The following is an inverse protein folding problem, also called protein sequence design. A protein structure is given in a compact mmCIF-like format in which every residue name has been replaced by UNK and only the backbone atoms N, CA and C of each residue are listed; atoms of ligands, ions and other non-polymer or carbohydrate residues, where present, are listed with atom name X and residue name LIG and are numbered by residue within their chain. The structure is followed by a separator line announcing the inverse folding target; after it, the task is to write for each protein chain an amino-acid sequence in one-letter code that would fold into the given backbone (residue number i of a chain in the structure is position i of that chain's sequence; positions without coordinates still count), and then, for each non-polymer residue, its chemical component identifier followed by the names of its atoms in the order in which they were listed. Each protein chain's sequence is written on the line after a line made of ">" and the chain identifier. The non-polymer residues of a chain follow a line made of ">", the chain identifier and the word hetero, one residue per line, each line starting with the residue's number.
data_IF_550864589916
#
_entry.id   IF_550864589916
#
_cell.length_a   1.000
_cell.length_b   1.000
_cell.length_c   1.000
_cell.angle_alpha   90.00
_cell.angle_beta   90.00
_cell.angle_gamma   90.00
#
_symmetry.space_group_name_H-M   'P 1'
#
loop_
_entity.id
_entity.type
_entity.pdbx_description
1 polymer ?
#
# COMPACT_ATOMS: atom_id res chain seq x y z
N UNK A 1 55.48 -18.52 -0.18
CA UNK A 1 53.67 -18.49 0.17
C UNK A 1 53.38 -17.14 -0.47
N UNK A 2 53.19 -17.46 -1.86
CA UNK A 2 52.54 -16.31 -2.67
C UNK A 2 50.91 -16.78 -3.37
N UNK A 3 50.83 -18.28 -3.44
CA UNK A 3 49.35 -18.79 -3.31
C UNK A 3 48.12 -19.07 -2.12
N UNK A 4 49.02 -18.79 -1.37
CA UNK A 4 48.25 -18.58 0.18
C UNK A 4 47.72 -17.19 0.23
N UNK A 5 48.27 -16.42 -0.58
CA UNK A 5 47.35 -15.23 -0.39
C UNK A 5 46.25 -14.91 -1.56
N UNK A 6 46.23 -15.70 -2.00
CA UNK A 6 45.04 -15.60 -3.20
C UNK A 6 43.65 -16.40 -2.43
N UNK A 7 43.71 -17.60 -1.88
CA UNK A 7 42.80 -17.91 -0.90
C UNK A 7 42.75 -17.32 0.18
N UNK A 8 43.12 -16.46 0.76
CA UNK A 8 42.49 -15.57 1.51
C UNK A 8 41.72 -14.54 1.56
N UNK A 9 41.64 -13.97 0.34
CA UNK A 9 40.84 -12.91 -0.90
C UNK A 9 39.43 -13.48 -1.16
N UNK A 10 39.22 -14.95 -1.34
CA UNK A 10 37.92 -15.37 -1.65
C UNK A 10 37.42 -15.72 -0.52
N UNK A 11 37.57 -16.11 0.72
CA UNK A 11 36.75 -16.06 2.01
C UNK A 11 35.98 -14.65 2.35
N UNK A 12 36.97 -13.50 1.71
CA UNK A 12 35.89 -12.30 2.14
C UNK A 12 34.86 -11.73 1.75
N UNK A 13 34.39 -12.16 0.33
CA UNK A 13 33.50 -12.37 -0.98
C UNK A 13 32.11 -13.25 -0.29
N UNK A 14 32.41 -14.36 0.56
CA UNK A 14 31.00 -14.77 1.07
C UNK A 14 30.55 -14.01 1.59
N UNK A 15 30.67 -13.37 3.02
CA UNK A 15 29.93 -12.60 4.07
C UNK A 15 29.09 -11.52 3.55
N UNK A 16 29.54 -10.86 2.03
CA UNK A 16 28.48 -9.94 2.13
C UNK A 16 27.15 -10.01 1.64
N UNK A 17 26.42 -11.08 2.15
CA UNK A 17 24.83 -10.94 1.93
C UNK A 17 24.43 -11.55 3.05
N UNK A 18 24.69 -10.32 4.32
CA UNK A 18 23.55 -10.76 5.46
C UNK A 18 22.65 -9.66 5.15
N UNK A 19 21.95 -9.90 4.56
CA UNK A 19 20.39 -8.91 4.31
C UNK A 19 19.70 -9.40 5.73
N UNK A 20 19.93 -8.03 6.17
CA UNK A 20 18.70 -7.95 7.84
C UNK A 20 17.43 -7.91 7.21
N UNK A 21 16.42 -8.69 7.09
CA UNK A 21 15.13 -8.84 6.79
C UNK A 21 14.50 -8.63 8.20
N UNK A 22 14.45 -7.24 7.94
CA UNK A 22 13.43 -6.25 8.92
C UNK A 22 12.03 -6.98 8.29
N UNK A 23 11.18 -7.73 9.43
CA UNK A 23 9.69 -8.06 9.31
C UNK A 23 9.05 -7.35 9.37
N UNK A 24 8.64 -6.34 8.85
CA UNK A 24 7.22 -5.60 9.31
C UNK A 24 5.80 -6.37 8.86
N UNK A 25 5.71 -6.74 10.39
CA UNK A 25 4.42 -7.17 10.69
C UNK A 25 3.81 -7.12 11.76
N UNK A 26 2.68 -6.50 11.68
CA UNK A 26 1.79 -6.15 10.65
C UNK A 26 2.21 -4.75 9.70
N UNK A 27 2.07 -5.02 8.37
CA UNK A 27 2.58 -4.00 7.83
C UNK A 27 1.61 -3.25 6.81
N UNK A 28 1.80 -2.25 6.31
CA UNK A 28 1.08 -1.64 5.35
C UNK A 28 1.88 -0.80 4.10
N UNK A 29 2.29 -1.66 2.92
CA UNK A 29 3.23 -0.60 1.94
C UNK A 29 2.82 -0.70 0.84
N UNK A 30 3.72 -0.17 -0.18
CA UNK A 30 3.81 -0.22 -1.50
C UNK A 30 4.86 0.51 -2.07
N UNK A 31 4.80 0.99 -3.55
CA UNK A 31 5.50 1.36 -4.79
C UNK A 31 4.96 3.38 -5.12
N UNK A 32 4.99 3.81 -4.26
CA UNK A 32 4.60 5.03 -4.84
C UNK A 32 5.34 5.78 -5.79
N UNK A 33 4.68 6.39 -6.76
CA UNK A 33 6.08 6.44 -8.05
C UNK A 33 7.17 6.12 -8.05
N UNK A 34 7.52 4.62 -8.04
CA UNK A 34 8.22 4.05 -7.83
C UNK A 34 9.01 4.40 -6.24
N UNK A 35 9.07 4.80 -5.43
CA UNK A 35 9.79 5.31 -4.07
C UNK A 35 8.98 4.33 -3.46
N UNK A 36 9.22 3.33 -2.56
CA UNK A 36 8.62 2.56 -1.37
C UNK A 36 8.40 3.67 -0.43
N UNK A 37 7.17 3.60 -0.31
CA UNK A 37 6.08 4.43 0.74
C UNK A 37 5.39 2.95 2.08
N UNK A 38 6.14 3.41 3.12
CA UNK A 38 5.81 2.53 3.90
C UNK A 38 4.96 3.17 5.36
N UNK A 39 4.11 2.69 5.88
CA UNK A 39 2.95 3.32 6.69
C UNK A 39 3.35 3.52 7.57
N UNK A 40 3.25 4.46 8.87
CA UNK A 40 3.67 4.64 9.94
C UNK A 40 2.57 3.72 10.84
N UNK A 41 1.26 4.27 10.33
CA UNK A 41 -0.21 3.91 11.12
C UNK A 41 -0.74 2.90 10.05
N UNK A 42 -1.85 1.90 10.75
CA UNK A 42 -2.84 1.78 9.85
C UNK A 42 -3.64 1.31 10.66
N UNK A 43 -5.25 1.00 10.13
CA UNK A 43 -6.32 0.57 10.76
C UNK A 43 -7.07 -0.29 9.32
N UNK A 44 -8.57 -0.81 9.75
CA UNK A 44 -9.17 -1.45 9.13
C UNK A 44 -10.45 -1.64 10.02
N UNK A 45 -11.60 -1.09 8.65
CA UNK A 45 -13.05 -0.85 9.55
C UNK A 45 -14.19 -1.67 8.30
N UNK A 46 -14.88 -2.16 9.21
CA UNK A 46 -15.45 -3.26 8.86
C UNK A 46 -16.79 -2.56 9.08
N UNK A 47 -17.77 -2.14 8.09
CA UNK A 47 -19.38 -1.41 7.94
C UNK A 47 -20.31 -2.86 8.34
N UNK A 48 -21.22 -2.13 8.32
CA UNK A 48 -22.49 -2.77 8.81
C UNK A 48 -23.29 -3.61 7.40
N UNK A 49 -22.95 -2.91 6.44
CA UNK A 49 -23.21 -3.37 4.79
C UNK A 49 -22.17 -4.46 4.24
N UNK A 50 -21.23 -4.72 5.14
CA UNK A 50 -20.14 -5.82 4.62
C UNK A 50 -18.84 -4.58 3.73
N UNK A 51 -18.89 -3.70 3.47
CA UNK A 51 -17.77 -3.32 3.29
C UNK A 51 -16.72 -2.70 4.13
N UNK A 52 -15.51 -3.10 3.56
CA UNK A 52 -14.59 -2.81 4.65
C UNK A 52 -13.52 -1.22 3.87
N UNK A 53 -12.78 -0.57 4.86
CA UNK A 53 -12.20 0.57 4.51
C UNK A 53 -10.55 0.02 5.24
N UNK A 54 -9.71 -0.04 4.59
CA UNK A 54 -8.34 -0.30 5.03
C UNK A 54 -7.62 1.06 4.74
N UNK A 55 -6.91 1.72 5.79
CA UNK A 55 -6.26 3.11 5.69
C UNK A 55 -4.88 2.89 6.08
N UNK A 56 -4.04 3.62 4.89
CA UNK A 56 -2.70 3.21 5.93
C UNK A 56 -2.15 4.58 6.20
N UNK A 57 -1.35 5.39 7.07
CA UNK A 57 -0.56 6.49 7.17
C UNK A 57 0.69 6.78 7.08
N UNK A 58 1.22 8.06 6.56
CA UNK A 58 2.51 7.84 6.54
C UNK A 58 2.70 9.07 6.68
N UNK A 59 3.08 10.47 7.86
CA UNK A 59 2.94 11.49 7.79
C UNK A 59 1.82 12.33 8.07
N UNK A 60 1.74 13.30 6.90
CA UNK A 60 0.25 13.78 6.22
C UNK A 60 0.00 13.28 5.29
N UNK A 61 0.67 11.85 5.13
CA UNK A 61 -0.35 11.09 3.82
C UNK A 61 -1.46 10.20 4.16
N UNK A 62 -2.25 9.90 3.46
CA UNK A 62 -3.04 8.43 3.79
C UNK A 62 -3.42 7.82 2.56
N UNK A 63 -3.80 6.59 2.78
CA UNK A 63 -3.90 5.59 1.49
C UNK A 63 -4.99 4.93 1.66
N UNK A 64 -6.37 4.88 1.47
CA UNK A 64 -7.42 4.38 1.64
C UNK A 64 -7.86 3.47 0.43
N UNK A 65 -7.97 2.13 1.07
CA UNK A 65 -8.62 1.18 0.25
C UNK A 65 -10.08 0.78 0.56
N UNK A 66 -11.19 0.76 -0.39
CA UNK A 66 -12.69 0.42 0.14
C UNK A 66 -12.67 -0.90 -0.53
N UNK A 67 -13.66 -1.73 -0.32
CA UNK A 67 -13.76 -2.77 -1.30
C UNK A 67 -15.29 -3.37 -0.26
N UNK A 68 -16.08 -3.76 -1.15
CA UNK A 68 -17.42 -4.12 -0.68
C UNK A 68 -17.29 -5.76 -0.10
N UNK A 69 -16.24 -6.46 0.13
CA UNK A 69 -16.28 -7.38 1.06
C UNK A 69 -15.03 -7.31 1.67
N UNK A 70 -15.09 -8.16 2.64
CA UNK A 70 -14.16 -8.49 4.11
C UNK A 70 -13.10 -9.68 3.82
N UNK A 71 -14.24 -10.91 2.57
CA UNK A 71 -13.70 -12.14 2.28
C UNK A 71 -12.65 -12.03 1.38
N UNK A 72 -12.02 -12.98 1.49
CA UNK A 72 -11.15 -13.15 0.22
C UNK A 72 -12.02 -13.19 -0.64
N UNK A 73 -11.38 -12.12 -1.85
CA UNK A 73 -11.73 -11.67 -2.97
C UNK A 73 -10.87 -10.50 -3.91
N UNK A 74 -11.46 -10.92 -5.30
CA UNK A 74 -10.42 -10.02 -6.19
C UNK A 74 -11.03 -8.85 -6.71
N UNK A 75 -11.44 -7.33 -6.25
CA UNK A 75 -12.33 -6.45 -7.01
C UNK A 75 -11.15 -5.48 -7.35
N UNK A 76 -11.91 -5.17 -8.72
CA UNK A 76 -11.37 -3.94 -9.32
C UNK A 76 -11.79 -2.56 -9.02
N UNK A 77 -10.21 -1.38 -9.40
CA UNK A 77 -11.16 -0.22 -8.44
C UNK A 77 -11.63 0.47 -10.11
N UNK A 78 -12.50 1.61 -9.72
CA UNK A 78 -12.98 2.79 -10.84
C UNK A 78 -14.16 2.46 -11.40
N UNK A 79 -14.82 1.28 -10.83
CA UNK A 79 -16.02 0.70 -12.07
C UNK A 79 -17.19 1.47 -11.35
N UNK A 80 -17.82 1.16 -10.41
CA UNK A 80 -18.89 0.89 -9.93
C UNK A 80 -19.07 2.00 -8.52
N UNK A 81 -18.08 2.29 -7.93
CA UNK A 81 -17.62 3.16 -6.88
C UNK A 81 -17.59 2.64 -5.32
N UNK A 82 -18.19 1.15 -5.47
CA UNK A 82 -17.88 0.31 -4.57
C UNK A 82 -16.58 -0.01 -3.92
N UNK A 83 -15.92 -0.19 -5.16
CA UNK A 83 -14.44 -0.36 -4.62
C UNK A 83 -13.84 0.81 -4.96
N UNK A 84 -12.72 1.31 -4.23
CA UNK A 84 -11.79 2.39 -4.95
C UNK A 84 -10.92 2.37 -3.63
N UNK A 85 -9.58 2.67 -4.37
CA UNK A 85 -8.50 3.50 -3.77
C UNK A 85 -8.46 4.58 -3.70
N UNK A 86 -8.05 5.71 -2.86
CA UNK A 86 -7.63 7.05 -2.83
C UNK A 86 -6.18 7.12 -2.19
N UNK A 87 -5.79 8.35 -2.83
CA UNK A 87 -4.28 8.92 -1.95
C UNK A 87 -4.20 10.27 -1.42
N UNK A 88 -4.02 10.83 -0.13
CA UNK A 88 -4.85 12.34 0.42
C UNK A 88 -3.08 12.66 0.88
N UNK A 89 -2.72 13.96 0.59
CA UNK A 89 -1.74 14.34 1.24
C UNK A 89 -1.63 16.24 1.93
N UNK A 90 -1.95 15.99 3.58
CA UNK A 90 -2.51 17.14 4.09
C UNK A 90 -0.85 18.50 4.58
N UNK A 91 0.12 17.84 3.81
CA UNK A 91 0.89 18.83 3.66
C UNK A 91 0.96 20.25 3.28
N UNK A 92 1.38 20.93 4.07
CA UNK A 92 1.11 23.04 3.75
C UNK A 92 1.72 22.96 2.31
N UNK A 93 0.83 23.41 1.60
CA UNK A 93 1.01 23.70 0.07
C UNK A 93 0.31 21.89 -0.49
N UNK A 94 0.20 21.23 -0.48
CA UNK A 94 -0.35 20.45 -0.94
C UNK A 94 -1.59 20.61 -1.52
N UNK A 95 -2.18 20.35 -2.75
CA UNK A 95 -3.72 21.03 -3.17
C UNK A 95 -4.13 19.58 -3.54
N UNK A 96 -3.60 18.51 -4.24
CA UNK A 96 -3.84 16.98 -4.47
C UNK A 96 -4.55 16.38 -3.90
N UNK A 97 -5.87 15.81 -4.47
CA UNK A 97 -6.60 14.67 -3.89
C UNK A 97 -6.14 13.78 -5.14
N UNK A 98 -5.92 12.63 -4.42
CA UNK A 98 -6.26 10.89 -5.87
C UNK A 98 -7.55 10.50 -5.77
N UNK A 99 -8.07 9.91 -6.53
CA UNK A 99 -8.82 8.90 -6.37
C UNK A 99 -9.36 8.34 -8.18
N UNK A 100 -9.59 6.74 -7.17
CA UNK A 100 -10.08 5.95 -8.49
C UNK A 100 -11.46 6.00 -8.21
N UNK A 101 -12.36 6.83 -7.59
CA UNK A 101 -13.51 6.63 -7.67
C UNK A 101 -14.29 7.62 -8.78
N UNK A 102 -13.37 8.54 -9.11
CA UNK A 102 -13.31 9.49 -10.22
C UNK A 102 -12.68 9.21 -11.94
N UNK A 103 -14.14 9.55 -13.05
CA UNK A 103 -13.84 9.49 -14.18
C UNK A 103 -12.17 9.34 -14.64
N UNK A 104 -11.26 8.17 -14.52
CA UNK A 104 -10.29 7.85 -15.15
C UNK A 104 -9.39 7.10 -14.33
N UNK A 105 -9.45 7.02 -13.18
CA UNK A 105 -8.49 5.87 -12.34
C UNK A 105 -9.05 4.57 -12.39
N UNK A 106 -8.29 3.23 -12.28
CA UNK A 106 -8.09 2.32 -11.97
C UNK A 106 -6.96 1.64 -11.21
N UNK A 107 -7.35 0.30 -11.22
CA UNK A 107 -6.68 -0.91 -10.39
C UNK A 107 -7.39 -1.66 -9.71
N UNK A 108 -6.98 -2.94 -8.76
CA UNK A 108 -7.53 -3.54 -8.74
C UNK A 108 -6.72 -4.08 -6.68
N UNK A 109 -7.57 -4.49 -5.83
CA UNK A 109 -7.17 -5.06 -4.46
C UNK A 109 -7.24 -6.78 -4.34
N UNK A 110 -6.90 -7.26 -3.84
CA UNK A 110 -7.21 -8.69 -3.60
C UNK A 110 -7.10 -8.81 -2.18
N UNK A 111 -8.15 -9.13 -1.47
CA UNK A 111 -8.68 -9.73 0.14
C UNK A 111 -7.55 -10.73 -0.24
N UNK A 112 -6.71 -11.52 0.45
CA UNK A 112 -6.19 -12.85 0.71
C UNK A 112 -6.66 -13.74 1.81
N UNK A 113 -6.29 -12.95 3.21
CA UNK A 113 -6.84 -13.58 3.87
C UNK A 113 -7.83 -12.81 5.07
N UNK A 114 -8.95 -13.12 6.06
CA UNK A 114 -9.78 -12.84 6.88
C UNK A 114 -9.78 -13.93 7.94
N UNK A 115 -9.22 -13.33 9.05
CA UNK A 115 -9.29 -14.94 10.27
C UNK A 115 -8.08 -14.22 11.23
N UNK A 116 -8.68 -13.92 12.38
CA UNK A 116 -8.15 -13.66 13.50
C UNK A 116 -8.52 -12.27 14.10
N UNK A 117 -9.42 -11.94 13.33
CA UNK A 117 -9.75 -10.07 13.52
C UNK A 117 -9.01 -9.33 12.74
N UNK A 118 -7.78 -10.10 11.97
CA UNK A 118 -6.91 -9.22 11.21
C UNK A 118 -7.01 -9.41 9.22
N UNK A 119 -6.91 -8.59 8.15
CA UNK A 119 -7.41 -8.83 7.31
C UNK A 119 -5.68 -8.66 6.07
N UNK A 120 -5.66 -9.47 5.13
CA UNK A 120 -4.39 -9.46 4.49
C UNK A 120 -4.75 -9.03 2.92
N UNK A 121 -3.59 -8.63 2.16
CA UNK A 121 -3.94 -8.86 1.08
C UNK A 121 -3.02 -7.89 -0.05
N UNK A 122 -3.29 -7.66 -1.14
CA UNK A 122 -2.21 -6.58 -1.99
C UNK A 122 -3.26 -5.84 -2.79
N UNK A 123 -2.48 -4.70 -3.27
CA UNK A 123 -3.37 -4.19 -4.37
C UNK A 123 -2.20 -2.99 -5.04
N UNK A 124 -3.07 -2.48 -5.81
CA UNK A 124 -2.45 -1.48 -7.05
C UNK A 124 -3.14 -0.82 -7.47
N UNK A 125 -3.31 0.45 -7.75
CA UNK A 125 -4.21 1.73 -8.68
C UNK A 125 -3.50 2.42 -9.15
N UNK A 126 -3.87 3.12 -10.21
CA UNK A 126 -3.25 4.31 -11.06
C UNK A 126 -4.63 5.42 -10.55
N UNK A 127 -4.79 6.58 -9.74
CA UNK A 127 -5.61 7.66 -9.13
C UNK A 127 -5.57 8.84 -9.86
N UNK A 128 -6.29 9.60 -10.29
CA UNK A 128 -6.06 10.96 -11.04
C UNK A 128 -6.52 11.69 -10.02
N UNK A 129 -6.11 12.92 -10.15
CA UNK A 129 -6.19 14.19 -9.19
C UNK A 129 -7.33 14.71 -9.09
N UNK A 130 -8.29 14.78 -8.15
CA UNK A 130 -9.56 14.96 -8.18
C UNK A 130 -9.90 16.70 -8.23
N UNK A 131 -8.66 17.63 -8.03
CA UNK A 131 -8.66 18.94 -7.78
C UNK A 131 -7.52 19.27 -8.70
N UNK A 132 -7.73 19.20 -10.05
CA UNK A 132 -6.06 19.30 -10.66
C UNK A 132 -5.72 20.90 -10.72
N UNK A 133 -4.72 20.91 -10.18
CA UNK A 133 -3.90 22.40 -10.53
C UNK A 133 -2.62 22.52 -10.89
N UNK A 134 -2.50 23.53 -11.82
CA UNK A 134 -1.17 23.33 -12.51
C UNK A 134 0.49 22.82 -11.92
N UNK A 135 0.40 22.22 -10.42
CA UNK A 135 1.59 22.24 -9.20
C UNK A 135 1.31 20.80 -9.20
N UNK A 136 0.39 20.31 -9.30
CA UNK A 136 0.28 18.87 -8.26
C UNK A 136 0.49 17.88 -9.93
N UNK A 137 1.03 16.71 -9.99
CA UNK A 137 0.44 15.67 -11.39
C UNK A 137 -1.05 15.08 -11.33
N UNK A 138 -1.16 15.50 -12.44
CA UNK A 138 -2.91 14.51 -12.75
C UNK A 138 -3.32 13.13 -11.97
N UNK A 139 -2.08 12.43 -12.51
CA UNK A 139 -2.30 10.92 -11.89
C UNK A 139 -0.89 10.17 -10.27
N UNK A 140 -1.73 9.46 -9.86
CA UNK A 140 -0.67 8.96 -8.96
C UNK A 140 -0.74 7.76 -9.35
N UNK A 141 0.53 6.87 -8.91
CA UNK A 141 0.66 5.58 -9.25
C UNK A 141 1.17 4.84 -7.56
N UNK A 142 0.48 3.50 -7.23
CA UNK A 142 0.92 2.83 -6.34
C UNK A 142 0.59 1.21 -6.71
N UNK A 143 2.16 0.64 -7.31
CA UNK A 143 2.47 -0.33 -7.53
C UNK A 143 3.08 -1.28 -6.40
N UNK A 144 2.80 -2.89 -6.25
CA UNK A 144 3.11 -3.59 -5.38
C UNK A 144 2.90 -3.68 -3.76
N UNK A 145 1.32 -3.52 -3.88
CA UNK A 145 0.95 -2.49 -2.11
C UNK A 145 1.01 -4.10 -2.00
N UNK A 146 0.85 -3.85 -0.54
CA UNK A 146 0.59 -5.06 0.32
C UNK A 146 0.35 -4.31 1.76
N UNK A 147 -1.12 -4.95 2.46
CA UNK A 147 -1.25 -4.90 3.79
C UNK A 147 -2.06 -6.18 4.46
N UNK A 148 -1.08 -5.96 5.52
CA UNK A 148 -0.98 -7.92 6.56
C UNK A 148 -0.83 -7.38 7.41
N UNK A 149 -1.82 -8.59 8.31
CA UNK A 149 -2.32 -8.59 8.93
C UNK A 149 -3.13 -7.39 9.80
N UNK A 150 -3.71 -6.15 9.36
CA UNK A 150 -3.76 -5.11 9.72
C UNK A 150 -4.99 -5.60 10.53
N UNK A 151 -5.56 -4.90 11.96
CA UNK A 151 -6.34 -5.30 12.64
C UNK A 151 -7.89 -4.32 11.92
N UNK A 152 -8.98 -5.40 12.27
CA UNK A 152 -10.50 -4.84 11.90
C UNK A 152 -11.34 -4.87 13.08
N UNK A 153 -11.73 -3.27 12.83
CA UNK A 153 -12.98 -2.84 14.15
C UNK A 153 -13.68 -2.40 13.58
N UNK A 154 -15.10 -2.61 13.88
CA UNK A 154 -16.44 -2.54 13.24
C UNK A 154 -16.72 -1.11 13.50
N UNK A 155 -17.32 -0.36 12.38
CA UNK A 155 -18.05 0.91 12.78
C UNK A 155 -18.97 0.84 13.75
N UNK A 156 -18.96 1.24 14.90
CA UNK A 156 -20.06 1.67 15.38
C UNK A 156 -21.64 2.49 15.15
#
# INVERSE_FOLDING_TARGET
>A
MKKLLLSAIIITLLLSCSSDVKFNNPAFQAQKQGVLWNASNYKATLSSNGNVTILGFKDFETVTIRTYTINPHTSAFGVNGANFAEYDNRAVGFIGNYSTGYNGGNGQVVITNFSEGTISGNFKFNAVNTNPSLLEPDSINFKSGVFYKIPVTTAQ
#
